data_IF_463283682154
#
_entry.id   IF_463283682154
#
_cell.length_a   1.000
_cell.length_b   1.000
_cell.length_c   1.000
_cell.angle_alpha   90.00
_cell.angle_beta   90.00
_cell.angle_gamma   90.00
#
_symmetry.space_group_name_H-M   'P 1'
#
loop_
_entity.id
_entity.type
_entity.pdbx_description
1 polymer ?
#
# COMPACT_ATOMS: atom_id res chain seq x y z
N UNK A 1 -8.41 6.08 -18.72
CA UNK A 1 -9.18 5.47 -19.68
C UNK A 1 -10.48 4.60 -18.94
N UNK A 2 -11.55 4.21 -20.24
CA UNK A 2 -12.69 4.02 -19.11
C UNK A 2 -12.40 2.61 -18.61
N UNK A 3 -13.17 2.29 -17.77
CA UNK A 3 -12.76 0.70 -17.34
C UNK A 3 -13.33 -0.58 -17.88
N UNK A 4 -12.84 -1.59 -18.16
CA UNK A 4 -12.61 -2.28 -18.92
C UNK A 4 -12.79 -3.39 -18.28
N UNK A 5 -14.17 -3.91 -17.97
CA UNK A 5 -14.51 -5.24 -17.32
C UNK A 5 -13.91 -6.55 -17.84
N UNK A 6 -14.84 -6.52 -18.89
CA UNK A 6 -13.99 -7.74 -20.19
C UNK A 6 -12.51 -8.33 -19.99
N UNK A 7 -12.01 -7.27 -20.23
CA UNK A 7 -10.58 -7.14 -20.46
C UNK A 7 -9.96 -7.76 -18.87
N UNK A 8 -10.34 -7.08 -18.19
CA UNK A 8 -9.84 -6.71 -16.69
C UNK A 8 -10.46 -8.85 -16.12
N UNK A 9 -11.32 -8.92 -15.91
CA UNK A 9 -12.17 -10.33 -15.74
C UNK A 9 -11.35 -11.42 -16.87
N UNK A 10 -10.68 -11.79 -17.76
CA UNK A 10 -10.25 -12.05 -18.65
C UNK A 10 -8.62 -12.39 -18.15
N UNK A 11 -7.80 -10.87 -18.00
CA UNK A 11 -6.64 -11.05 -17.22
C UNK A 11 -6.27 -11.56 -15.72
N UNK A 12 -7.24 -11.45 -15.19
CA UNK A 12 -7.32 -11.93 -13.36
C UNK A 12 -8.21 -13.03 -12.92
N UNK A 13 -8.95 -13.93 -14.24
CA UNK A 13 -9.07 -14.97 -13.92
C UNK A 13 -10.30 -15.36 -12.54
N UNK A 14 -10.96 -14.32 -11.82
CA UNK A 14 -10.81 -14.33 -10.06
C UNK A 14 -11.81 -16.05 -10.16
N UNK A 15 -13.06 -16.15 -11.00
CA UNK A 15 -13.33 -17.19 -11.50
C UNK A 15 -12.82 -18.61 -10.95
N UNK A 16 -11.08 -18.29 -11.41
CA UNK A 16 -10.48 -19.87 -11.84
C UNK A 16 -9.66 -19.92 -10.52
N UNK A 17 -9.40 -18.91 -9.76
CA UNK A 17 -8.63 -19.13 -8.51
C UNK A 17 -9.84 -19.44 -7.54
N UNK A 18 -9.32 -20.77 -6.97
CA UNK A 18 -10.28 -21.41 -5.59
C UNK A 18 -9.21 -21.67 -4.42
N UNK A 19 -7.87 -21.94 -4.60
CA UNK A 19 -7.09 -22.10 -3.34
C UNK A 19 -6.79 -21.06 -2.64
N UNK A 20 -6.57 -20.92 -1.31
CA UNK A 20 -6.06 -20.33 -0.55
C UNK A 20 -5.08 -19.87 -0.77
N UNK A 21 -4.50 -18.47 -0.22
CA UNK A 21 -3.43 -17.62 -0.62
C UNK A 21 -2.52 -17.79 0.64
N UNK A 22 -1.07 -18.65 0.28
CA UNK A 22 -0.46 -18.81 1.90
C UNK A 22 0.89 -17.85 0.99
N UNK A 23 1.22 -17.24 2.34
CA UNK A 23 2.33 -16.83 2.01
C UNK A 23 3.56 -17.09 1.58
N UNK A 24 4.14 -16.70 0.49
CA UNK A 24 5.52 -17.12 0.05
C UNK A 24 6.52 -17.29 1.29
N UNK A 25 7.41 -18.00 1.22
CA UNK A 25 8.77 -18.14 1.99
C UNK A 25 9.67 -16.73 1.63
N UNK A 26 10.31 -16.10 2.83
CA UNK A 26 10.75 -15.35 3.10
C UNK A 26 11.84 -14.82 1.79
N UNK A 27 12.44 -16.60 1.45
CA UNK A 27 14.09 -16.52 0.71
C UNK A 27 12.62 -16.06 -1.00
N UNK A 28 11.80 -15.98 -1.13
CA UNK A 28 11.08 -15.50 -2.27
C UNK A 28 10.14 -14.16 -2.54
N UNK A 29 10.76 -13.53 -1.07
CA UNK A 29 10.45 -11.85 -1.28
C UNK A 29 11.71 -10.88 -1.25
N UNK A 30 10.95 -10.06 -1.69
CA UNK A 30 12.11 -8.61 -1.84
C UNK A 30 12.38 -8.18 -0.42
N UNK A 31 13.47 -8.02 0.52
CA UNK A 31 13.25 -6.82 1.45
C UNK A 31 14.23 -5.89 1.36
N UNK A 32 13.98 -4.90 2.06
CA UNK A 32 14.35 -3.46 2.25
C UNK A 32 15.82 -3.94 2.10
N UNK A 33 15.91 -4.74 3.08
CA UNK A 33 18.41 -4.85 3.44
C UNK A 33 18.70 -5.33 2.27
N UNK A 34 18.42 -5.84 0.87
CA UNK A 34 18.61 -6.62 0.28
C UNK A 34 18.68 -5.71 -0.70
N UNK A 35 18.02 -4.92 -0.99
CA UNK A 35 17.56 -4.02 -1.52
C UNK A 35 18.77 -2.43 -2.10
N UNK A 36 19.12 -2.65 -3.47
CA UNK A 36 19.99 -1.29 -3.78
C UNK A 36 19.66 -0.17 -3.02
N UNK A 37 20.82 0.68 -2.56
CA UNK A 37 20.27 2.22 -1.84
C UNK A 37 19.62 2.94 -3.72
N UNK A 38 20.60 2.69 -4.47
CA UNK A 38 20.27 3.49 -5.98
C UNK A 38 19.34 2.84 -6.63
N UNK A 39 18.10 3.02 -7.18
CA UNK A 39 17.08 2.31 -7.82
C UNK A 39 15.77 2.76 -8.10
N UNK A 40 15.11 2.04 -8.90
CA UNK A 40 13.64 2.56 -8.93
C UNK A 40 12.80 3.49 -7.96
N UNK A 41 11.92 4.28 -8.81
CA UNK A 41 10.93 5.16 -7.49
C UNK A 41 10.05 4.05 -7.09
N UNK A 42 9.89 4.40 -6.03
CA UNK A 42 8.98 3.79 -4.99
C UNK A 42 7.73 4.50 -5.00
N UNK A 43 6.57 3.91 -4.11
CA UNK A 43 5.43 3.88 -4.06
C UNK A 43 5.37 3.49 -2.63
N UNK A 44 4.89 4.80 -1.30
CA UNK A 44 4.48 4.51 0.19
C UNK A 44 3.63 3.80 0.15
N UNK A 45 3.17 2.72 0.57
CA UNK A 45 2.19 2.21 1.58
C UNK A 45 2.10 3.45 3.11
N UNK A 46 0.59 3.31 3.59
CA UNK A 46 0.49 3.86 4.96
C UNK A 46 1.30 3.31 5.93
N UNK A 47 1.56 2.03 5.89
CA UNK A 47 2.56 1.67 7.23
C UNK A 47 3.89 2.08 7.27
N UNK A 48 4.41 2.66 5.67
CA UNK A 48 5.54 3.12 6.13
C UNK A 48 5.52 4.63 6.93
N UNK A 49 4.56 5.57 6.34
CA UNK A 49 4.37 6.67 7.31
C UNK A 49 4.70 6.51 8.52
N UNK A 50 3.24 5.60 9.15
CA UNK A 50 2.95 5.25 10.57
C UNK A 50 4.55 4.69 11.17
N UNK A 51 4.75 3.88 10.76
CA UNK A 51 6.19 3.57 10.90
C UNK A 51 7.52 4.74 11.29
N UNK A 52 7.68 5.29 10.13
CA UNK A 52 8.56 6.40 10.48
C UNK A 52 8.35 7.41 11.88
N UNK A 53 6.71 7.85 11.83
CA UNK A 53 6.16 8.65 12.48
C UNK A 53 6.51 8.10 14.08
N UNK A 54 6.47 6.52 14.19
CA UNK A 54 6.93 5.53 15.27
C UNK A 54 8.15 5.41 15.22
N UNK A 55 9.24 5.74 14.96
CA UNK A 55 10.75 5.45 14.65
C UNK A 55 10.83 4.18 14.85
N UNK A 56 9.78 3.04 14.06
CA UNK A 56 9.59 1.29 13.43
C UNK A 56 10.69 1.41 12.47
N UNK A 57 10.44 2.75 11.92
CA UNK A 57 11.40 1.38 10.22
C UNK A 57 13.08 1.28 10.62
N UNK A 58 13.36 0.41 10.09
CA UNK A 58 14.80 -0.23 9.82
C UNK A 58 15.58 0.72 9.69
N UNK A 59 17.09 0.73 9.37
CA UNK A 59 17.48 1.49 8.87
C UNK A 59 17.81 1.52 7.19
N UNK A 60 17.58 0.45 7.14
CA UNK A 60 17.77 0.12 5.00
C UNK A 60 16.42 0.79 4.81
N UNK A 61 15.47 1.03 5.50
CA UNK A 61 13.72 1.68 4.84
C UNK A 61 13.80 3.07 4.57
N UNK A 62 15.16 3.77 5.86
CA UNK A 62 14.97 5.26 6.30
C UNK A 62 16.36 5.52 5.08
N UNK A 63 17.33 4.38 4.45
CA UNK A 63 18.55 5.09 3.72
C UNK A 63 17.28 4.76 2.44
N UNK A 64 16.74 3.60 1.95
CA UNK A 64 16.16 3.52 0.71
C UNK A 64 14.89 4.93 0.57
N UNK A 65 14.30 5.54 1.41
CA UNK A 65 13.43 6.86 1.51
C UNK A 65 14.38 7.93 1.12
N UNK A 66 15.40 7.90 1.78
CA UNK A 66 16.67 9.28 1.42
C UNK A 66 16.94 9.07 -0.01
N UNK A 67 17.27 7.85 -0.48
CA UNK A 67 18.44 7.84 -2.01
C UNK A 67 17.11 7.44 -3.13
N UNK A 68 15.80 7.42 -2.72
CA UNK A 68 14.95 6.82 -3.88
C UNK A 68 13.90 7.93 -4.17
N UNK A 69 13.79 8.29 -5.64
CA UNK A 69 12.83 8.65 -5.52
C UNK A 69 11.38 8.31 -4.98
N UNK A 70 10.35 8.95 -4.05
CA UNK A 70 9.00 8.59 -3.76
C UNK A 70 7.82 9.32 -3.86
N UNK A 71 7.17 8.57 -4.49
CA UNK A 71 5.57 8.91 -4.91
C UNK A 71 4.57 8.80 -3.98
N UNK A 72 3.37 9.30 -3.49
CA UNK A 72 3.00 8.99 -2.68
C UNK A 72 0.95 8.82 -3.02
N UNK A 73 0.97 8.08 -2.27
CA UNK A 73 -1.06 7.69 -2.85
C UNK A 73 -1.72 8.54 -2.19
N UNK A 74 -3.10 8.97 -3.39
CA UNK A 74 -3.96 9.97 -2.47
C UNK A 74 -4.74 8.68 -1.65
N UNK A 75 -4.83 7.44 -1.58
CA UNK A 75 -5.00 6.52 -0.39
C UNK A 75 -4.42 6.80 0.46
N UNK A 76 -2.95 7.09 1.04
CA UNK A 76 -2.35 7.07 2.25
C UNK A 76 -2.69 8.69 2.49
N UNK A 77 -2.70 9.19 1.77
CA UNK A 77 -3.45 10.82 2.42
C UNK A 77 -4.46 10.39 2.81
N UNK A 78 -5.81 10.06 2.13
CA UNK A 78 -7.01 9.55 3.08
C UNK A 78 -6.94 8.58 4.59
N UNK A 79 -5.94 7.93 4.33
CA UNK A 79 -5.68 7.47 5.70
C UNK A 79 -5.37 8.07 6.71
N UNK A 80 -3.91 9.04 6.13
CA UNK A 80 -3.39 9.81 7.27
C UNK A 80 -4.36 10.73 7.77
N UNK A 81 -5.33 11.09 7.04
CA UNK A 81 -6.33 12.53 7.08
C UNK A 81 -7.67 12.16 7.94
N UNK A 82 -7.75 11.16 7.67
CA UNK A 82 -8.63 10.10 8.78
C UNK A 82 -8.66 10.60 10.43
N UNK A 83 -7.16 10.54 11.05
CA UNK A 83 -7.03 10.86 12.46
C UNK A 83 -7.80 12.34 12.52
N UNK A 84 -7.77 13.80 11.68
CA UNK A 84 -8.43 14.69 11.88
C UNK A 84 -9.85 14.61 12.16
N UNK A 85 -10.75 13.31 11.52
CA UNK A 85 -12.22 13.47 12.00
C UNK A 85 -12.41 12.05 13.03
N UNK A 86 -11.75 11.18 13.26
CA UNK A 86 -11.86 10.40 14.03
C UNK A 86 -11.43 10.49 15.39
N UNK A 87 -10.29 11.09 15.94
CA UNK A 87 -9.74 11.58 17.47
C UNK A 87 -10.14 12.31 17.82
N UNK A 88 -10.76 12.18 19.68
CA UNK A 88 -11.18 12.79 20.91
C UNK A 88 -10.59 14.00 20.43
N UNK A 89 -11.12 15.33 20.64
CA UNK A 89 -10.74 16.98 20.64
C UNK A 89 -10.55 17.32 21.88
N UNK A 90 -10.60 16.48 22.90
CA UNK A 90 -10.88 16.61 24.74
C UNK A 90 -9.43 15.82 24.92
N UNK A 91 -8.96 14.94 24.09
CA UNK A 91 -7.90 13.76 24.64
C UNK A 91 -6.82 14.84 24.49
N UNK A 92 -5.52 15.45 25.82
CA UNK A 92 -4.63 15.71 25.97
C UNK A 92 -3.56 15.84 24.73
N UNK A 93 -3.26 14.50 24.56
CA UNK A 93 -2.34 14.23 23.45
C UNK A 93 -2.83 14.54 21.79
N UNK A 94 -4.30 14.97 21.47
CA UNK A 94 -4.80 15.32 20.38
C UNK A 94 -4.20 15.87 19.35
N UNK A 95 -3.83 17.41 20.22
CA UNK A 95 -3.21 18.23 19.45
C UNK A 95 -2.02 17.91 19.00
N UNK A 96 -1.10 17.38 19.60
CA UNK A 96 0.10 16.98 19.39
C UNK A 96 0.05 16.15 17.77
N UNK A 97 -0.88 15.06 17.62
CA UNK A 97 -0.78 14.25 16.76
C UNK A 97 -1.13 14.87 15.62
N UNK A 98 -2.35 15.39 16.14
CA UNK A 98 -2.63 16.17 14.55
C UNK A 98 -1.91 17.19 13.79
N UNK A 99 -0.94 17.74 14.79
CA UNK A 99 -0.05 18.66 14.37
C UNK A 99 1.21 18.19 13.60
N UNK A 100 1.89 16.68 13.79
CA UNK A 100 2.84 15.81 13.59
C UNK A 100 2.09 15.06 12.29
N UNK A 101 0.88 15.16 11.75
CA UNK A 101 0.11 14.48 10.90
C UNK A 101 -0.13 15.77 9.66
N UNK A 102 -0.14 16.69 9.91
CA UNK A 102 -0.43 18.03 9.56
C UNK A 102 1.15 18.19 8.74
N UNK A 103 2.14 18.27 9.70
CA UNK A 103 3.53 18.81 8.70
C UNK A 103 3.71 17.64 7.78
N UNK A 104 3.76 16.41 7.98
CA UNK A 104 3.72 15.26 7.40
C UNK A 104 3.11 15.44 6.30
N UNK A 105 1.75 15.75 5.81
CA UNK A 105 1.07 16.08 4.84
C UNK A 105 1.65 16.83 3.83
N UNK A 106 2.19 18.25 4.85
CA UNK A 106 2.85 19.55 3.91
C UNK A 106 3.60 19.67 3.54
N UNK A 107 4.55 18.48 4.07
CA UNK A 107 5.91 17.83 3.17
C UNK A 107 5.93 16.98 2.17
N UNK A 108 4.21 16.74 1.49
CA UNK A 108 4.02 15.77 0.37
C UNK A 108 4.05 16.65 -1.02
N UNK A 109 5.02 16.47 -1.80
CA UNK A 109 5.08 16.87 -2.89
C UNK A 109 3.94 17.03 -3.55
N UNK A 110 3.02 18.14 -4.22
CA UNK A 110 1.73 17.74 -5.18
C UNK A 110 1.93 17.01 -6.14
N UNK A 111 2.88 16.75 -6.88
CA UNK A 111 3.77 16.44 -8.31
C UNK A 111 3.55 14.51 -7.98
N UNK A 112 4.42 14.77 -7.49
CA UNK A 112 4.58 13.48 -6.40
C UNK A 112 3.49 12.75 -5.90
N UNK A 113 2.30 12.79 -5.77
CA UNK A 113 0.79 12.45 -5.11
C UNK A 113 0.21 12.32 -6.25
N UNK A 114 -0.53 10.71 -6.40
CA UNK A 114 -1.11 10.18 -7.24
C UNK A 114 -2.36 10.02 -6.75
N UNK A 115 -3.24 10.26 -7.76
CA UNK A 115 -4.97 9.35 -7.61
C UNK A 115 -5.10 8.36 -8.43
N UNK A 116 -5.76 7.95 -7.78
CA UNK A 116 -6.38 6.28 -8.44
C UNK A 116 -7.38 6.75 -10.02
N UNK A 117 -6.72 6.61 -11.04
CA UNK A 117 -8.40 6.72 -12.21
C UNK A 117 -9.24 5.64 -11.92
N UNK A 118 -10.16 5.75 -13.15
CA UNK A 118 -11.25 5.14 -13.03
C UNK A 118 -11.37 3.70 -13.34
N UNK A 119 -10.58 3.39 -13.75
CA UNK A 119 -9.89 2.25 -14.57
C UNK A 119 -8.96 1.05 -13.12
N UNK A 120 -8.24 1.89 -12.32
CA UNK A 120 -7.65 1.68 -11.32
C UNK A 120 -8.76 1.07 -10.37
N UNK A 121 -9.51 1.98 -9.91
CA UNK A 121 -10.44 1.88 -9.10
C UNK A 121 -11.94 0.32 -9.81
N UNK A 122 -12.26 0.28 -10.37
CA UNK A 122 -12.57 -0.56 -11.31
C UNK A 122 -11.44 -2.18 -10.99
N UNK A 123 -10.62 -2.34 -11.05
CA UNK A 123 -9.98 -3.61 -11.33
C UNK A 123 -9.52 -3.59 -9.82
N UNK A 124 -8.99 -2.75 -8.42
CA UNK A 124 -8.91 -2.70 -7.21
C UNK A 124 -10.20 -3.53 -6.72
N UNK A 125 -11.43 -2.80 -7.15
CA UNK A 125 -12.78 -3.77 -6.65
C UNK A 125 -12.63 -5.30 -6.63
N UNK A 126 -12.50 -5.67 -7.95
CA UNK A 126 -12.35 -7.61 -8.73
C UNK A 126 -11.16 -7.58 -7.20
N UNK A 127 -9.63 -6.67 -6.91
CA UNK A 127 -8.65 -7.68 -6.09
C UNK A 127 -8.89 -7.93 -5.55
N UNK A 128 -9.17 -6.64 -4.59
CA UNK A 128 -9.62 -6.52 -3.14
C UNK A 128 -10.76 -7.85 -3.19
N UNK A 129 -12.10 -7.78 -3.55
CA UNK A 129 -13.12 -8.94 -3.35
C UNK A 129 -12.40 -10.38 -3.14
N UNK A 130 -11.10 -10.88 -4.65
CA UNK A 130 -9.73 -11.95 -4.33
C UNK A 130 -9.86 -12.31 -3.60
N UNK A 131 -8.62 -10.94 -3.16
CA UNK A 131 -7.75 -11.16 -1.82
C UNK A 131 -8.59 -11.28 -0.27
N UNK A 132 -10.11 -10.79 0.16
CA UNK A 132 -10.85 -11.03 0.47
C UNK A 132 -11.39 -12.84 0.63
N UNK A 133 -11.75 -13.10 -0.37
CA UNK A 133 -12.49 -14.58 -0.41
C UNK A 133 -10.78 -15.32 -0.19
N UNK A 134 -9.59 -14.99 -0.74
CA UNK A 134 -8.74 -16.15 -0.81
C UNK A 134 -8.24 -16.01 0.58
N UNK A 135 -7.71 -14.89 0.99
CA UNK A 135 -6.86 -14.66 2.69
C UNK A 135 -7.28 -15.42 3.48
N UNK A 136 -8.72 -15.47 3.58
CA UNK A 136 -10.13 -16.30 4.34
C UNK A 136 -9.52 -15.32 5.58
N UNK A 137 -9.81 -13.89 5.70
CA UNK A 137 -9.96 -12.55 6.54
C UNK A 137 -11.46 -13.00 7.07
N UNK A 138 -11.36 -12.81 8.16
CA UNK A 138 -13.32 -12.12 8.83
C UNK A 138 -13.99 -11.48 8.08
N UNK A 139 -15.23 -11.78 8.24
CA UNK A 139 -16.36 -11.15 8.00
C UNK A 139 -16.85 -10.12 8.85
N UNK A 140 -16.60 -8.94 8.63
CA UNK A 140 -16.87 -7.75 9.46
C UNK A 140 -15.91 -7.40 10.01
N UNK A 141 -14.47 -7.58 10.02
CA UNK A 141 -13.74 -7.08 11.00
C UNK A 141 -12.90 -5.98 10.39
N UNK A 142 -13.37 -5.22 8.75
CA UNK A 142 -13.02 -4.02 8.17
C UNK A 142 -12.10 -4.46 7.09
N UNK A 143 -11.55 -5.68 7.24
CA UNK A 143 -10.59 -5.64 5.54
C UNK A 143 -11.01 -5.65 4.84
N UNK A 144 -12.21 -5.32 4.48
CA UNK A 144 -12.81 -5.16 2.76
C UNK A 144 -12.13 -3.61 2.36
N UNK A 145 -12.06 -2.63 3.45
CA UNK A 145 -11.63 -1.08 3.15
C UNK A 145 -10.10 -1.49 2.75
N UNK A 146 -9.58 -1.96 4.01
CA UNK A 146 -8.01 -2.11 3.75
C UNK A 146 -7.55 -3.04 2.32
N UNK A 147 -8.23 -4.26 2.11
CA UNK A 147 -8.25 -4.96 0.87
C UNK A 147 -8.19 -3.95 -0.47
N UNK A 148 -9.03 -3.25 -0.55
CA UNK A 148 -9.40 -2.24 -1.61
C UNK A 148 -8.58 -0.99 -1.63
N UNK A 149 -8.09 -0.30 -0.45
CA UNK A 149 -6.44 -0.08 -0.14
C UNK A 149 -5.68 0.11 -0.66
N UNK A 150 -5.40 -1.21 -0.17
CA UNK A 150 -3.88 -1.97 -0.60
C UNK A 150 -3.73 -2.51 -2.12
N UNK A 151 -5.10 -2.85 -3.00
CA UNK A 151 -5.35 -2.65 -3.83
C UNK A 151 -4.89 -1.50 -5.18
N UNK A 152 -5.74 -0.48 -4.27
CA UNK A 152 -5.42 1.17 -5.14
C UNK A 152 -3.87 1.45 -5.13
N UNK A 153 -3.00 0.99 -4.04
CA UNK A 153 -1.66 1.52 -3.88
C UNK A 153 -0.70 0.68 -4.78
N UNK A 154 -1.12 -1.05 -5.22
CA UNK A 154 -0.38 -1.55 -5.94
C UNK A 154 -0.53 -1.51 -7.40
N UNK A 155 -2.35 -1.12 -7.42
CA UNK A 155 -2.17 -0.85 -8.65
C UNK A 155 -1.63 0.60 -9.37
N UNK A 156 -1.61 1.54 -8.35
CA UNK A 156 -0.79 3.20 -9.01
C UNK A 156 0.34 2.63 -8.84
N UNK A 157 1.41 1.97 -8.01
CA UNK A 157 2.41 1.78 -8.72
C UNK A 157 3.26 1.11 -9.69
N UNK A 158 2.06 0.17 -10.19
CA UNK A 158 2.23 -0.51 -11.70
C UNK A 158 1.98 0.48 -12.13
N UNK A 159 0.94 1.76 -12.45
CA UNK A 159 0.63 2.52 -13.79
C UNK A 159 2.09 3.92 -13.74
N UNK A 160 2.72 3.67 -12.70
CA UNK A 160 3.83 4.58 -12.48
C UNK A 160 4.84 4.42 -12.91
N UNK A 161 5.39 2.82 -12.92
CA UNK A 161 6.40 1.81 -13.22
C UNK A 161 7.43 1.63 -11.32
N UNK A 162 6.56 2.30 -10.43
CA UNK A 162 7.57 2.11 -9.31
C UNK A 162 7.45 1.17 -8.42
N UNK A 163 8.39 0.68 -7.40
CA UNK A 163 8.18 -0.80 -6.70
C UNK A 163 7.64 0.07 -5.53
N UNK A 164 6.70 -0.93 -4.54
CA UNK A 164 5.79 -0.65 -3.59
C UNK A 164 7.05 -0.76 -2.46
N UNK A 165 7.22 0.17 -1.30
CA UNK A 165 7.50 -0.06 0.10
C UNK A 165 6.40 -0.16 1.25
N UNK A 166 7.04 -1.06 1.85
CA UNK A 166 4.86 -1.52 2.52
C UNK A 166 5.72 -2.60 4.03
N UNK A 167 5.11 -2.21 5.11
CA UNK A 167 5.54 -3.31 6.13
C UNK A 167 3.96 -4.30 6.25
N UNK A 168 3.60 -4.46 5.44
CA UNK A 168 1.63 -5.36 5.27
C UNK A 168 2.69 -6.63 4.14
N UNK A 169 3.69 -6.91 4.63
CA UNK A 169 3.68 -8.57 3.69
C UNK A 169 3.53 -9.31 3.72
N UNK A 170 2.04 -9.97 4.02
CA UNK A 170 0.70 -10.39 3.69
C UNK A 170 0.03 -10.06 2.49
N UNK A 171 -0.51 -8.92 2.80
CA UNK A 171 -1.48 -8.14 1.67
C UNK A 171 -0.70 -8.21 0.56
N UNK A 172 0.72 -7.39 0.42
CA UNK A 172 1.54 -7.13 -0.88
C UNK A 172 1.84 -8.28 -1.46
N UNK A 173 2.23 -9.27 -0.99
CA UNK A 173 2.76 -10.88 -1.33
C UNK A 173 1.66 -11.26 -1.68
N UNK A 174 0.14 -11.17 -1.49
CA UNK A 174 -0.72 -11.76 -2.06
C UNK A 174 -1.62 -11.30 -3.14
N UNK A 175 -1.45 -9.82 -3.42
CA UNK A 175 -1.58 -8.83 -4.46
C UNK A 175 -0.79 -9.18 -5.30
N UNK A 176 0.63 -9.42 -5.34
CA UNK A 176 1.48 -9.82 -6.19
C UNK A 176 1.33 -11.45 -6.35
N UNK A 177 0.80 -11.88 -5.65
CA UNK A 177 0.55 -13.51 -6.21
C UNK A 177 -1.01 -13.44 -7.45
N UNK A 178 -1.86 -12.39 -7.29
CA UNK A 178 -2.79 -12.26 -7.71
C UNK A 178 -2.72 -11.63 -8.97
N UNK A 179 -2.21 -10.46 -9.14
CA UNK A 179 -1.77 -9.92 -10.27
C UNK A 179 0.01 -9.02 -10.34
N UNK A 180 0.69 -10.48 -10.74
CA UNK A 180 2.05 -10.17 -10.76
C UNK A 180 2.56 -8.95 -11.76
N UNK A 181 3.99 -8.42 -11.68
CA UNK A 181 4.30 -7.50 -12.57
C UNK A 181 4.49 -6.02 -11.65
N UNK A 182 3.98 -6.22 -10.20
CA UNK A 182 4.74 -4.67 -9.05
C UNK A 182 5.60 -5.39 -8.18
N UNK A 183 6.84 -4.95 -8.55
CA UNK A 183 7.98 -4.98 -7.52
C UNK A 183 7.59 -4.31 -6.54
N UNK A 184 7.65 -5.10 -5.05
CA UNK A 184 7.10 -4.82 -3.74
C UNK A 184 8.24 -5.29 -2.85
N UNK A 185 9.08 -4.35 -2.16
CA UNK A 185 9.72 -4.12 -1.45
C UNK A 185 9.62 -4.06 0.53
N UNK A 186 9.81 -5.14 0.65
CA UNK A 186 8.97 -5.16 2.04
C UNK A 186 10.27 -5.20 3.58
N UNK A 187 9.53 -4.53 4.06
CA UNK A 187 10.40 -4.44 5.57
C UNK A 187 9.56 -5.05 6.81
N UNK A 188 10.50 -5.62 8.03
CA UNK A 188 9.86 -5.50 9.16
C UNK A 188 10.37 -4.41 10.30
N UNK A 189 9.50 -4.36 11.55
CA UNK A 189 9.67 -3.09 12.35
C UNK A 189 11.05 -3.75 12.93
N UNK A 190 12.08 -2.71 13.58
CA UNK A 190 13.12 -2.56 14.00
C UNK A 190 13.23 -3.18 15.81
#
# INVERSE_FOLDING_TARGET
MPFDLQGTLRRLKPHKRLERLTRRADSELAWASDEPLIGGALILDTSVYLDVLQARTPAAVDELLTYRVCYHSAVCLAELTHVFGRLDPAHPSTSGVLQTVRDLIEDIPQHRLQSADTAMWGEAGILAGELFRLSGAPKGAGHERKYLNDALIYLQARGIGASILTGNVGDFDFLNQLAPGVPTILYRHA
#
